data_IF_835222438134
#
_entry.id   IF_835222438134
#
_cell.length_a   1.000
_cell.length_b   1.000
_cell.length_c   1.000
_cell.angle_alpha   90.00
_cell.angle_beta   90.00
_cell.angle_gamma   90.00
#
_symmetry.space_group_name_H-M   'P 1'
#
loop_
_entity.id
_entity.type
_entity.pdbx_description
1 polymer ?
#
# COMPACT_ATOMS: atom_id res chain seq x y z
N UNK A 1 -18.13 5.06 -17.76
CA UNK A 1 -18.86 3.63 -17.28
C UNK A 1 -18.36 3.21 -15.73
N UNK A 2 -19.46 2.53 -15.43
CA UNK A 2 -19.52 2.24 -14.02
C UNK A 2 -18.95 0.79 -13.89
N UNK A 3 -17.56 0.38 -12.63
CA UNK A 3 -17.20 -0.37 -12.59
C UNK A 3 -17.87 -1.47 -12.33
N UNK A 4 -17.75 -3.09 -12.58
CA UNK A 4 -19.11 -4.13 -11.91
C UNK A 4 -18.36 -3.99 -10.52
N UNK A 5 -20.39 -4.27 -10.05
CA UNK A 5 -20.05 -3.89 -7.75
C UNK A 5 -19.40 -5.33 -8.14
N UNK A 6 -19.05 -6.35 -8.48
CA UNK A 6 -18.42 -7.56 -7.87
C UNK A 6 -16.76 -7.00 -7.78
N UNK A 7 -16.53 -6.79 -8.57
CA UNK A 7 -14.93 -6.43 -9.19
C UNK A 7 -14.33 -5.39 -7.60
N UNK A 8 -15.47 -4.20 -7.93
CA UNK A 8 -14.88 -2.90 -6.66
C UNK A 8 -15.23 -3.68 -4.95
N UNK A 9 -16.23 -4.42 -4.88
CA UNK A 9 -16.44 -5.57 -3.56
C UNK A 9 -14.66 -6.61 -3.19
N UNK A 10 -14.63 -7.39 -4.55
CA UNK A 10 -13.64 -7.72 -4.27
C UNK A 10 -12.01 -7.20 -3.93
N UNK A 11 -11.84 -6.03 -4.73
CA UNK A 11 -11.16 -5.79 -5.04
C UNK A 11 -10.53 -4.48 -3.81
N UNK A 12 -12.14 -3.91 -3.43
CA UNK A 12 -11.85 -3.29 -1.75
C UNK A 12 -11.63 -4.26 -0.42
N UNK A 13 -11.98 -5.98 -0.63
CA UNK A 13 -11.55 -6.53 0.33
C UNK A 13 -10.15 -6.91 0.28
N UNK A 14 -9.70 -6.61 -1.16
CA UNK A 14 -7.76 -7.33 -0.90
C UNK A 14 -7.59 -6.13 -0.34
N UNK A 15 -7.44 -4.49 -0.26
CA UNK A 15 -6.90 -3.78 -0.02
C UNK A 15 -7.59 -3.70 1.57
N UNK A 16 -8.01 -4.23 1.83
CA UNK A 16 -8.81 -4.51 3.53
C UNK A 16 -7.59 -5.10 3.90
N UNK A 17 -7.54 -6.35 3.12
CA UNK A 17 -6.26 -7.66 3.98
C UNK A 17 -4.89 -7.37 3.82
N UNK A 18 -4.77 -6.36 3.08
CA UNK A 18 -3.46 -5.32 2.65
C UNK A 18 -3.36 -4.69 4.11
N UNK A 19 -4.26 -3.80 4.67
CA UNK A 19 -4.70 -3.25 6.23
C UNK A 19 -4.24 -3.74 6.77
N UNK A 20 -4.99 -4.72 7.57
CA UNK A 20 -5.34 -5.90 8.67
C UNK A 20 -3.76 -6.60 8.54
N UNK A 21 -3.14 -6.94 7.20
CA UNK A 21 -2.21 -7.85 7.36
C UNK A 21 -0.61 -6.85 8.16
N UNK A 22 -0.90 -5.73 7.74
CA UNK A 22 0.39 -4.59 8.13
C UNK A 22 -0.02 -4.35 9.65
N UNK A 23 -1.64 -4.12 9.93
CA UNK A 23 -1.93 -4.10 11.51
C UNK A 23 -0.71 -5.26 12.05
N UNK A 24 -0.79 -6.63 11.35
CA UNK A 24 -1.03 -7.52 12.83
C UNK A 24 0.32 -8.01 12.32
N UNK A 25 1.26 -7.05 11.29
CA UNK A 25 2.56 -7.89 11.05
C UNK A 25 2.66 -9.16 10.16
N UNK A 26 1.37 -9.65 9.42
CA UNK A 26 1.16 -10.86 8.98
C UNK A 26 1.74 -10.36 7.57
N UNK A 27 3.03 -10.85 7.70
CA UNK A 27 3.91 -9.75 6.21
C UNK A 27 3.67 -11.06 4.70
N UNK A 28 3.23 -12.52 5.14
CA UNK A 28 2.82 -13.40 3.88
C UNK A 28 1.54 -12.98 3.93
N UNK A 29 0.04 -12.65 4.33
CA UNK A 29 -0.87 -12.35 3.85
C UNK A 29 -1.11 -10.72 3.26
N UNK A 30 0.16 -9.80 3.65
CA UNK A 30 0.54 -8.80 3.02
C UNK A 30 0.75 -9.00 1.18
N UNK A 31 1.84 -9.57 1.01
CA UNK A 31 2.53 -9.89 -0.22
C UNK A 31 1.46 -10.83 -0.92
N UNK A 32 0.65 -11.43 -0.36
CA UNK A 32 -0.05 -11.80 -1.15
C UNK A 32 -1.24 -11.13 -2.16
N UNK A 33 -1.42 -9.85 -1.29
CA UNK A 33 -2.63 -8.92 -2.19
C UNK A 33 -1.85 -8.45 -3.16
N UNK A 34 -0.67 -8.98 -3.48
CA UNK A 34 0.25 -8.12 -4.40
C UNK A 34 0.34 -9.30 -6.07
N UNK A 35 0.54 -8.61 -7.01
CA UNK A 35 0.98 -9.96 -8.09
C UNK A 35 2.40 -9.92 -7.84
N UNK A 36 2.63 -10.80 -8.60
CA UNK A 36 3.83 -11.28 -8.41
C UNK A 36 5.01 -10.58 -8.92
N UNK A 37 4.98 -9.89 -9.96
CA UNK A 37 6.10 -8.83 -10.26
C UNK A 37 5.33 -7.37 -9.45
N UNK A 38 5.21 -7.06 -8.59
CA UNK A 38 4.21 -6.18 -7.78
C UNK A 38 5.07 -5.71 -7.47
N UNK A 39 5.28 -3.93 -7.21
CA UNK A 39 6.27 -3.07 -6.37
C UNK A 39 5.11 -2.33 -5.24
N UNK A 40 6.18 -1.74 -4.41
CA UNK A 40 5.84 -1.14 -3.52
C UNK A 40 6.92 0.80 -3.61
N UNK A 41 6.30 1.49 -3.49
CA UNK A 41 6.91 2.73 -3.69
C UNK A 41 7.10 4.00 -2.05
N UNK A 42 7.99 4.19 -2.00
CA UNK A 42 7.43 5.41 -1.11
C UNK A 42 8.96 6.35 -0.74
N UNK A 43 9.25 7.58 -0.54
CA UNK A 43 10.17 8.42 -0.43
C UNK A 43 10.57 8.55 -1.91
N UNK A 44 10.88 8.53 -2.61
CA UNK A 44 11.32 7.86 -3.86
C UNK A 44 12.19 6.85 -4.26
N UNK A 45 12.36 5.86 -3.51
CA UNK A 45 12.58 4.27 -3.72
C UNK A 45 11.28 3.23 -4.12
N UNK A 46 11.46 2.67 -5.53
CA UNK A 46 10.39 1.54 -5.80
C UNK A 46 11.30 0.20 -5.54
N UNK A 47 10.76 -0.63 -4.80
CA UNK A 47 10.70 -1.72 -3.81
C UNK A 47 9.94 -3.02 -5.07
N UNK A 48 10.74 -3.89 -5.60
CA UNK A 48 9.96 -5.33 -6.04
C UNK A 48 9.32 -5.96 -4.84
N UNK A 49 8.52 -6.72 -4.82
CA UNK A 49 7.56 -7.41 -4.05
C UNK A 49 8.62 -7.91 -3.16
N UNK A 50 9.71 -9.47 -3.64
CA UNK A 50 10.77 -9.77 -2.92
C UNK A 50 11.37 -9.02 -1.76
N UNK A 51 11.74 -7.70 -2.26
CA UNK A 51 12.18 -6.91 -0.82
C UNK A 51 10.94 -6.56 0.46
N UNK A 52 9.79 -6.66 -0.16
CA UNK A 52 8.76 -5.85 1.01
C UNK A 52 9.09 -6.62 2.28
N UNK A 53 9.42 -8.23 2.93
CA UNK A 53 9.43 -7.97 3.94
C UNK A 53 10.87 -7.95 4.95
N UNK A 54 11.49 -7.30 4.01
CA UNK A 54 13.01 -6.77 4.74
C UNK A 54 12.40 -5.13 5.21
N UNK A 55 11.65 -4.61 4.37
CA UNK A 55 11.21 -3.32 4.66
C UNK A 55 10.18 -3.30 5.52
N UNK A 56 9.17 -4.57 5.82
CA UNK A 56 8.44 -4.01 6.48
C UNK A 56 9.42 -4.42 7.68
N UNK A 57 9.90 -5.53 8.45
CA UNK A 57 10.58 -5.28 9.15
C UNK A 57 11.38 -4.19 9.47
N UNK A 58 11.75 -3.29 8.84
CA UNK A 58 12.38 -2.37 9.94
C UNK A 58 11.22 -0.86 9.66
N UNK A 59 10.77 -1.15 9.02
CA UNK A 59 9.38 -0.21 9.54
C UNK A 59 8.56 -0.26 10.90
N UNK A 60 8.29 1.20 11.43
CA UNK A 60 7.63 1.08 12.63
C UNK A 60 6.11 -0.08 12.83
N UNK A 61 5.53 -0.41 13.73
CA UNK A 61 4.67 -1.38 14.07
C UNK A 61 3.67 -0.39 14.36
N UNK A 62 2.78 -1.04 14.13
CA UNK A 62 1.35 -0.15 14.19
C UNK A 62 0.01 -0.59 13.68
N UNK A 63 -0.98 0.43 13.64
CA UNK A 63 -2.16 0.28 13.09
C UNK A 63 -2.47 1.26 11.93
N UNK A 64 -2.83 0.68 10.65
CA UNK A 64 -3.14 0.85 9.14
C UNK A 64 -4.61 1.19 8.97
N UNK A 65 -4.74 2.26 9.62
CA UNK A 65 -6.18 2.54 9.15
C UNK A 65 -6.30 3.20 7.64
N UNK A 66 -7.23 2.66 7.15
CA UNK A 66 -6.97 2.90 5.20
C UNK A 66 -9.26 3.64 5.06
N UNK A 67 -9.29 4.12 4.24
CA UNK A 67 -10.27 4.90 4.47
C UNK A 67 -11.05 3.66 3.01
N UNK A 68 -11.84 4.00 2.17
CA UNK A 68 -12.62 3.62 1.02
C UNK A 68 -11.52 4.23 -0.11
N UNK A 69 -11.30 2.63 -0.95
CA UNK A 69 -10.21 3.51 -1.72
C UNK A 69 -11.86 4.06 -3.43
N UNK A 70 -10.46 4.89 -4.02
CA UNK A 70 -11.43 5.25 -5.26
C UNK A 70 -10.78 4.64 -6.20
N UNK A 71 -11.49 4.03 -6.56
CA UNK A 71 -11.43 3.19 -8.00
C UNK A 71 -11.56 3.12 -9.30
N UNK A 72 -10.77 3.54 -10.38
CA UNK A 72 -11.39 3.36 -12.10
C UNK A 72 -11.02 2.07 -12.19
N UNK A 73 -11.95 1.13 -12.53
CA UNK A 73 -11.80 0.01 -13.20
C UNK A 73 -11.49 0.06 -14.45
N UNK A 74 -11.12 -0.71 -15.52
CA UNK A 74 -11.27 -1.08 -16.75
C UNK A 74 -10.51 -3.16 -17.39
N UNK A 75 -11.70 -3.31 -17.62
CA UNK A 75 -11.55 -5.06 -18.00
C UNK A 75 -10.52 -5.31 -16.60
N UNK A 76 -9.53 -5.64 -17.02
CA UNK A 76 -8.51 -6.39 -16.28
C UNK A 76 -7.67 -5.91 -15.84
N UNK A 77 -7.85 -4.83 -15.55
CA UNK A 77 -6.55 -3.60 -15.18
C UNK A 77 -7.43 -2.38 -14.24
N UNK A 78 -6.94 -1.53 -13.68
CA UNK A 78 -7.57 -0.44 -12.72
C UNK A 78 -6.47 0.29 -12.22
N UNK A 79 -6.77 1.38 -11.91
CA UNK A 79 -6.02 2.42 -10.82
C UNK A 79 -6.82 3.20 -9.71
N UNK A 80 -6.38 3.37 -8.35
CA UNK A 80 -7.27 4.00 -7.37
C UNK A 80 -6.18 4.46 -6.58
N UNK A 81 -6.78 5.38 -5.40
CA UNK A 81 -6.28 6.09 -4.30
C UNK A 81 -6.71 5.37 -3.42
N UNK A 82 -6.47 5.92 -2.45
CA UNK A 82 -7.11 5.17 -0.59
C UNK A 82 -5.88 5.94 0.19
N UNK A 83 -6.75 6.63 1.34
CA UNK A 83 -6.42 7.38 2.41
C UNK A 83 -5.60 6.30 3.06
N UNK A 84 -4.85 6.86 3.87
CA UNK A 84 -4.22 6.30 5.25
C UNK A 84 -4.05 7.34 6.23
N UNK A 85 -4.33 6.47 7.78
CA UNK A 85 -4.28 6.92 8.73
C UNK A 85 -3.16 5.55 9.40
N UNK A 86 -1.98 5.97 9.61
CA UNK A 86 -0.93 4.77 10.32
C UNK A 86 -0.67 5.40 11.67
N UNK A 87 -0.95 4.93 13.04
CA UNK A 87 -0.79 5.26 14.39
C UNK A 87 -0.17 4.01 14.88
N UNK A 88 1.46 4.67 15.20
CA UNK A 88 2.39 3.72 15.99
C UNK A 88 2.21 3.22 16.78
N UNK A 89 2.14 1.90 16.91
CA UNK A 89 1.84 1.47 18.45
C UNK A 89 2.47 1.34 19.17
N UNK A 90 4.11 2.14 19.81
CA UNK A 90 4.50 2.79 20.79
C UNK A 90 4.55 3.92 21.27
N UNK A 91 4.67 4.82 19.97
CA UNK A 91 4.62 6.07 20.80
C UNK A 91 3.19 6.72 20.42
N UNK A 92 1.81 6.16 20.06
CA UNK A 92 0.93 6.80 19.11
C UNK A 92 0.94 7.77 17.93
N UNK A 93 2.21 8.21 17.44
CA UNK A 93 2.40 9.41 16.68
C UNK A 93 1.81 8.72 15.27
N UNK A 94 1.51 9.60 14.54
CA UNK A 94 0.16 9.27 13.25
C UNK A 94 0.84 9.86 12.39
N UNK A 95 1.24 8.61 10.99
CA UNK A 95 1.80 9.25 9.76
C UNK A 95 0.54 9.19 8.67
N UNK A 96 -0.28 10.32 8.30
CA UNK A 96 -1.59 10.81 7.22
C UNK A 96 -0.55 10.45 5.86
N UNK A 97 -1.55 10.32 4.41
CA UNK A 97 -1.25 10.39 3.51
C UNK A 97 -2.56 9.35 2.72
N UNK A 98 -1.96 8.98 1.88
CA UNK A 98 -2.84 8.33 1.03
C UNK A 98 -1.78 7.32 -0.12
N UNK A 99 -2.25 5.87 -0.51
CA UNK A 99 -1.74 5.32 -1.54
C UNK A 99 -2.52 5.64 -2.87
N UNK A 100 -1.15 5.29 -3.92
CA UNK A 100 -1.72 5.46 -5.20
C UNK A 100 -1.58 4.29 -5.97
N UNK A 101 -2.26 3.92 -6.78
CA UNK A 101 -2.19 1.94 -7.00
C UNK A 101 -2.68 1.84 -8.05
N UNK A 102 -2.00 0.83 -8.76
CA UNK A 102 -2.33 0.04 -10.08
C UNK A 102 -2.84 -1.15 -9.52
N UNK A 103 -3.78 -2.07 -10.72
CA UNK A 103 -4.69 -3.16 -9.97
C UNK A 103 -4.75 -3.74 -11.54
N UNK A 104 -4.64 -5.44 -10.99
CA UNK A 104 -4.72 -6.34 -12.32
C UNK A 104 -5.56 -7.39 -11.73
N UNK A 105 -6.59 -7.75 -12.57
CA UNK A 105 -7.11 -8.93 -12.20
C UNK A 105 -6.49 -10.29 -12.61
N UNK A 106 -6.10 -11.36 -11.50
CA UNK A 106 -5.45 -11.96 -12.17
C UNK A 106 -6.48 -13.72 -12.35
N UNK A 107 -5.69 -15.07 -11.72
CA UNK A 107 -6.53 -16.14 -12.05
C UNK A 107 -6.57 -16.08 -10.42
N UNK A 108 -5.95 -15.38 -9.51
CA UNK A 108 -6.28 -15.64 -8.12
C UNK A 108 -7.20 -14.49 -7.75
N UNK A 109 -7.68 -13.78 -8.23
CA UNK A 109 -8.37 -12.58 -8.50
C UNK A 109 -7.76 -11.23 -8.35
N UNK A 110 -8.54 -9.94 -7.82
CA UNK A 110 -7.87 -8.72 -8.32
C UNK A 110 -6.72 -8.92 -7.02
N UNK A 111 -5.37 -8.04 -7.76
CA UNK A 111 -4.23 -8.06 -7.01
C UNK A 111 -3.65 -6.79 -7.10
N UNK A 112 -2.88 -6.21 -6.21
CA UNK A 112 -2.01 -4.83 -6.19
C UNK A 112 -0.87 -5.14 -7.44
N UNK A 113 -0.39 -4.43 -8.43
CA UNK A 113 0.17 -4.48 -9.28
C UNK A 113 1.38 -3.36 -8.38
N UNK A 114 0.98 -1.95 -8.50
CA UNK A 114 2.22 -1.19 -7.96
C UNK A 114 1.49 -0.24 -6.81
N UNK A 115 1.76 -0.09 -5.75
CA UNK A 115 1.01 0.84 -4.84
C UNK A 115 2.76 1.66 -4.17
N UNK A 116 2.18 3.39 -4.57
CA UNK A 116 2.95 4.55 -3.97
C UNK A 116 2.37 5.23 -2.60
N UNK A 117 3.13 5.42 -1.69
CA UNK A 117 3.29 6.09 -1.05
C UNK A 117 3.02 7.35 -0.62
N UNK A 118 2.09 8.21 -0.65
CA UNK A 118 2.34 9.35 -0.50
C UNK A 118 1.85 9.90 1.03
N UNK A 119 2.77 11.00 1.69
CA UNK A 119 2.76 11.26 3.28
C UNK A 119 2.39 12.49 3.08
N UNK A 120 1.71 12.81 3.79
CA UNK A 120 1.44 14.39 4.23
C UNK A 120 2.07 14.89 5.61
N UNK A 121 2.63 16.11 5.27
CA UNK A 121 3.92 16.82 6.17
C UNK A 121 2.84 17.89 7.09
N UNK A 122 3.72 18.08 8.68
CA UNK A 122 2.36 19.03 9.26
C UNK A 122 2.66 20.42 8.68
N UNK A 123 3.61 20.77 7.57
CA UNK A 123 3.35 22.05 6.98
C UNK A 123 2.54 22.12 5.63
N UNK A 124 1.80 21.07 5.67
CA UNK A 124 0.66 21.08 4.34
C UNK A 124 1.84 20.59 3.43
N UNK A 125 3.28 20.06 3.38
CA UNK A 125 3.77 19.69 2.01
C UNK A 125 3.47 17.87 1.80
N UNK A 126 3.62 17.17 1.00
CA UNK A 126 3.20 16.30 0.03
C UNK A 126 4.58 15.73 0.03
N UNK A 127 5.24 14.51 0.55
CA UNK A 127 6.33 13.81 -0.02
C UNK A 127 6.56 12.19 0.17
N UNK A 128 6.62 12.07 -1.38
CA UNK A 128 7.01 10.70 -1.67
C UNK A 128 8.42 10.82 -2.17
N UNK A 129 9.14 11.58 -2.36
CA UNK A 129 10.15 11.40 -3.05
C UNK A 129 11.62 11.44 -1.73
N UNK A 130 11.46 11.71 -0.49
CA UNK A 130 12.87 11.59 0.62
C UNK A 130 12.35 10.97 1.34
N UNK A 131 13.09 9.87 1.95
CA UNK A 131 12.69 8.79 3.00
C UNK A 131 13.40 9.81 4.50
N UNK A 132 11.97 9.58 5.42
CA UNK A 132 11.91 10.05 6.75
C UNK A 132 12.97 9.54 7.87
N UNK A 133 13.60 8.11 7.29
CA UNK A 133 14.30 7.37 8.08
C UNK A 133 15.86 6.96 6.96
N UNK A 134 16.60 7.67 7.51
CA UNK A 134 17.94 7.15 6.90
C UNK A 134 18.41 5.86 7.43
N UNK A 135 17.93 5.24 8.13
CA UNK A 135 17.93 3.81 8.19
C UNK A 135 17.59 2.64 7.30
N UNK A 136 16.48 3.24 6.95
CA UNK A 136 15.34 2.47 5.67
C UNK A 136 16.48 1.94 4.99
N UNK A 137 16.30 0.18 4.60
CA UNK A 137 16.66 -0.35 3.55
C UNK A 137 16.82 0.75 2.68
N UNK A 138 17.83 0.07 1.42
CA UNK A 138 17.93 0.71 -0.21
C UNK A 138 17.17 -0.79 -0.77
N UNK A 139 15.90 -0.49 -1.41
CA UNK A 139 15.93 -1.47 -2.96
C UNK A 139 17.43 -2.62 -3.61
N UNK A 140 16.76 -3.69 -4.02
CA UNK A 140 17.36 -4.28 -4.40
C UNK A 140 17.62 -4.29 -6.18
N UNK A 141 18.97 -3.84 -6.56
CA UNK A 141 19.11 -3.89 -7.37
C UNK A 141 18.23 -4.42 -8.95
#
# INVERSE_FOLDING_TARGET
MTAPTDDVIELSQNLARYAVGMTKGDVDAVVQTFTPDGTYSAFGDTYPLADFPTLVAAAPQGLFMVGPPALELDGDRGTGEQPLCFVDQTNHDMRIGWYSDTYERTEAGWRIRTRSMTFLRRNGGRDSGRPHDPTRPAPSA
#
